data_IF_391144039284
#
_entry.id   IF_391144039284
#
_cell.length_a   1.000
_cell.length_b   1.000
_cell.length_c   1.000
_cell.angle_alpha   90.00
_cell.angle_beta   90.00
_cell.angle_gamma   90.00
#
_symmetry.space_group_name_H-M   'P 1'
#
loop_
_entity.id
_entity.type
_entity.pdbx_description
1 polymer ?
#
# COMPACT_ATOMS: atom_id res chain seq x y z
N UNK A 1 9.30 -8.76 35.39
CA UNK A 1 8.14 -8.07 34.34
C UNK A 1 8.06 -8.92 33.03
N UNK A 2 6.99 -9.16 33.35
CA UNK A 2 6.11 -9.78 32.50
C UNK A 2 5.72 -9.90 31.19
N UNK A 3 6.57 -10.86 30.12
CA UNK A 3 6.61 -10.57 28.60
C UNK A 3 5.15 -10.02 27.89
N UNK A 4 4.08 -9.74 29.15
CA UNK A 4 2.90 -9.58 28.65
C UNK A 4 2.56 -8.09 28.42
N UNK A 5 3.10 -7.42 29.77
CA UNK A 5 3.21 -6.01 29.79
C UNK A 5 3.83 -5.23 28.61
N UNK A 6 5.18 -5.75 28.44
CA UNK A 6 5.81 -5.80 27.25
C UNK A 6 5.35 -5.83 25.99
N UNK A 7 4.52 -6.53 25.65
CA UNK A 7 3.92 -6.70 24.54
C UNK A 7 2.73 -5.75 24.49
N UNK A 8 1.93 -5.48 25.51
CA UNK A 8 0.93 -4.41 25.27
C UNK A 8 1.29 -3.07 24.99
N UNK A 9 2.55 -2.80 26.40
CA UNK A 9 2.84 -1.04 25.90
C UNK A 9 3.61 -1.07 24.89
N UNK A 10 4.40 -2.19 23.73
CA UNK A 10 4.82 -2.04 21.87
C UNK A 10 3.86 -1.99 21.44
N UNK A 11 2.87 -2.78 21.50
CA UNK A 11 1.07 -2.62 20.89
C UNK A 11 0.74 -1.17 20.71
N UNK A 12 0.60 -0.64 21.99
CA UNK A 12 0.15 1.02 22.00
C UNK A 12 1.13 1.88 21.65
N UNK A 13 2.66 1.83 21.68
CA UNK A 13 3.69 2.61 21.10
C UNK A 13 3.45 2.59 19.86
N UNK A 14 3.56 1.09 18.58
CA UNK A 14 3.29 1.30 17.92
C UNK A 14 2.05 1.87 17.31
N UNK A 15 0.89 1.66 17.80
CA UNK A 15 -0.82 2.40 17.72
C UNK A 15 -0.25 3.82 17.50
N UNK A 16 0.74 4.57 18.98
CA UNK A 16 0.36 6.04 18.87
C UNK A 16 1.26 6.39 17.44
N UNK A 17 2.53 6.17 16.81
CA UNK A 17 3.09 6.12 15.96
C UNK A 17 2.56 5.81 14.83
N UNK A 18 1.53 4.91 14.29
CA UNK A 18 0.59 4.56 13.13
C UNK A 18 -0.26 6.00 13.26
N UNK A 19 -0.90 5.98 14.16
CA UNK A 19 -1.76 7.79 14.71
C UNK A 19 -0.59 8.65 14.03
N UNK A 20 0.34 8.86 14.29
CA UNK A 20 1.06 10.11 14.37
C UNK A 20 1.70 10.45 13.11
N UNK A 21 2.09 8.93 12.59
CA UNK A 21 2.08 9.61 11.02
C UNK A 21 1.12 9.72 9.85
N UNK A 22 0.08 9.13 9.89
CA UNK A 22 -1.25 9.08 9.79
C UNK A 22 -1.78 10.84 9.48
N UNK A 23 -1.54 11.46 10.71
CA UNK A 23 -1.63 12.75 10.91
C UNK A 23 -0.98 13.72 10.50
N UNK A 24 0.04 12.91 10.33
CA UNK A 24 1.64 14.23 9.39
C UNK A 24 2.14 13.73 7.58
N UNK A 25 1.34 12.94 7.74
CA UNK A 25 1.84 12.41 6.53
C UNK A 25 2.19 13.32 5.29
N UNK A 26 1.77 14.81 5.22
CA UNK A 26 1.94 15.85 4.37
C UNK A 26 3.29 16.29 4.58
N UNK A 27 3.12 16.29 5.75
CA UNK A 27 4.45 16.96 6.41
C UNK A 27 5.67 15.99 6.12
N UNK A 28 5.59 14.76 5.75
CA UNK A 28 6.90 13.27 5.47
C UNK A 28 7.43 13.63 6.67
N UNK A 29 6.76 13.09 7.88
CA UNK A 29 7.95 12.91 9.03
C UNK A 29 9.12 12.03 9.14
N UNK A 30 10.08 12.56 9.89
CA UNK A 30 11.15 11.86 9.57
C UNK A 30 11.17 10.93 10.75
N UNK A 31 12.06 9.66 10.26
CA UNK A 31 12.26 8.40 12.02
C UNK A 31 12.30 9.19 13.40
N UNK A 32 13.13 10.00 13.02
CA UNK A 32 13.40 11.36 14.56
C UNK A 32 12.06 11.41 14.88
N UNK A 33 11.44 12.05 14.07
CA UNK A 33 9.86 12.91 15.43
C UNK A 33 9.15 12.49 15.04
N UNK A 34 9.34 10.98 14.50
CA UNK A 34 8.30 9.76 14.77
C UNK A 34 8.63 9.37 16.47
N UNK A 35 9.79 9.24 16.33
CA UNK A 35 10.88 8.35 17.68
C UNK A 35 10.24 9.38 19.20
N UNK A 36 10.32 10.54 18.77
CA UNK A 36 10.31 11.76 19.83
C UNK A 36 9.08 12.03 20.27
N UNK A 37 7.78 11.87 19.38
CA UNK A 37 6.17 11.43 19.65
C UNK A 37 6.58 10.20 20.69
N UNK A 38 6.82 9.16 20.36
CA UNK A 38 6.45 8.36 21.02
C UNK A 38 7.30 8.03 22.31
N UNK A 39 8.59 9.04 22.42
CA UNK A 39 9.02 8.62 23.53
C UNK A 39 10.39 7.16 23.75
N UNK A 40 10.88 7.45 22.16
CA UNK A 40 11.71 6.12 21.86
C UNK A 40 13.18 6.91 21.26
N UNK A 41 13.80 5.94 21.20
CA UNK A 41 15.56 6.14 20.09
C UNK A 41 14.60 5.90 18.91
N UNK A 42 15.18 6.29 17.73
CA UNK A 42 14.65 5.65 16.44
C UNK A 42 15.25 4.54 16.03
N UNK A 43 15.91 3.86 16.72
CA UNK A 43 16.14 2.43 16.51
C UNK A 43 15.56 1.92 17.16
N UNK A 44 14.91 1.95 18.45
CA UNK A 44 13.99 1.21 18.74
C UNK A 44 12.87 0.94 18.52
N UNK A 45 12.68 2.35 18.09
CA UNK A 45 11.07 2.59 17.33
C UNK A 45 11.11 1.42 15.80
N UNK A 46 11.64 1.79 14.65
CA UNK A 46 12.54 1.30 14.03
C UNK A 46 11.87 -0.32 14.37
N UNK A 47 12.93 -0.67 14.96
CA UNK A 47 12.64 -2.18 15.36
C UNK A 47 11.19 -2.89 16.09
N UNK A 48 10.81 -2.14 16.81
CA UNK A 48 9.33 -2.54 17.28
C UNK A 48 8.07 -2.16 16.60
N UNK A 49 8.28 -1.39 15.89
CA UNK A 49 7.50 -1.48 14.66
C UNK A 49 7.48 -2.08 13.48
N UNK A 50 8.34 -2.19 13.31
CA UNK A 50 8.58 -3.86 12.28
C UNK A 50 7.61 -4.81 12.82
N UNK A 51 8.59 -5.28 13.90
CA UNK A 51 8.03 -6.49 14.65
C UNK A 51 6.50 -6.66 14.77
N UNK A 52 5.70 -5.28 14.93
CA UNK A 52 4.43 -5.17 14.87
C UNK A 52 3.21 -5.12 13.80
N UNK A 53 4.08 -4.44 12.86
CA UNK A 53 3.68 -3.60 11.49
C UNK A 53 3.82 -4.41 10.74
N UNK A 54 4.51 -5.42 10.59
CA UNK A 54 5.00 -6.18 9.47
C UNK A 54 6.44 -5.20 8.42
N UNK A 55 6.20 -3.70 8.75
CA UNK A 55 6.84 -2.79 7.21
C UNK A 55 7.31 -1.69 8.46
N UNK A 56 8.39 -0.84 8.13
CA UNK A 56 9.02 -0.01 9.06
C UNK A 56 8.20 1.48 8.68
N UNK A 57 8.80 2.64 9.62
CA UNK A 57 7.54 3.62 9.77
C UNK A 57 7.77 4.29 8.26
N UNK A 58 8.88 4.46 7.41
CA UNK A 58 9.65 4.68 6.23
C UNK A 58 8.63 4.12 5.37
N UNK A 59 8.45 2.77 5.53
CA UNK A 59 7.23 2.22 4.20
C UNK A 59 6.26 2.67 4.56
N UNK A 60 5.45 2.40 5.91
CA UNK A 60 4.48 3.17 5.92
C UNK A 60 4.07 4.13 5.82
N UNK A 61 5.08 5.55 5.71
CA UNK A 61 4.92 6.81 5.51
C UNK A 61 4.57 6.82 3.68
N UNK A 62 5.39 6.07 2.91
CA UNK A 62 5.47 5.53 1.36
C UNK A 62 3.92 5.18 1.11
N UNK A 63 3.70 4.08 1.94
CA UNK A 63 2.33 3.69 1.26
C UNK A 63 0.97 4.87 1.50
N UNK A 64 1.04 5.60 2.56
CA UNK A 64 0.15 6.49 2.87
C UNK A 64 0.25 7.62 1.66
N UNK A 65 1.36 8.14 1.23
CA UNK A 65 1.62 8.98 0.77
C UNK A 65 1.17 8.45 -1.00
N UNK A 66 1.73 7.26 -1.47
CA UNK A 66 1.54 6.60 -2.23
C UNK A 66 0.28 6.93 -2.63
N UNK A 67 -1.25 6.34 -1.77
CA UNK A 67 -2.65 6.33 -1.88
C UNK A 67 -3.07 7.58 -1.66
N UNK A 68 -2.39 9.00 -1.08
CA UNK A 68 -2.71 9.78 -1.13
C UNK A 68 -2.60 10.70 -2.54
N UNK A 69 -1.56 10.58 -3.74
CA UNK A 69 -0.56 11.11 -4.82
C UNK A 69 -1.99 10.35 -5.72
N UNK A 70 -2.39 8.95 -5.36
CA UNK A 70 -3.24 7.95 -6.32
C UNK A 70 -4.58 8.59 -6.25
N UNK A 71 -5.07 9.16 -5.27
CA UNK A 71 -6.43 9.71 -5.05
C UNK A 71 -6.43 11.15 -6.07
N UNK A 72 -5.26 11.90 -5.51
CA UNK A 72 -5.07 13.14 -6.84
C UNK A 72 -4.68 12.87 -8.39
N UNK A 73 -3.61 12.30 -8.62
CA UNK A 73 -4.19 11.51 -9.79
C UNK A 73 -5.53 11.01 -10.89
N UNK A 74 -6.38 10.22 -10.19
CA UNK A 74 -7.60 9.96 -10.32
C UNK A 74 -8.47 11.06 -10.75
N UNK A 75 -8.17 12.43 -9.77
CA UNK A 75 -9.02 13.92 -9.62
C UNK A 75 -8.82 14.83 -10.86
N UNK A 76 -7.73 14.29 -11.53
CA UNK A 76 -7.32 14.74 -13.00
C UNK A 76 -6.44 15.50 -12.72
N UNK A 77 -5.45 15.55 -11.12
CA UNK A 77 -4.27 16.67 -11.40
C UNK A 77 -3.29 16.34 -12.70
N UNK A 78 -2.44 16.98 -12.80
CA UNK A 78 -1.20 16.61 -13.41
C UNK A 78 -0.50 15.99 -12.09
N UNK A 79 0.91 15.35 -13.02
CA UNK A 79 1.57 14.38 -12.48
C UNK A 79 2.41 15.25 -11.17
N UNK A 80 3.10 16.78 -11.49
CA UNK A 80 4.24 17.14 -11.08
C UNK A 80 2.84 18.01 -10.04
N UNK A 81 1.72 18.65 -10.25
CA UNK A 81 1.23 19.13 -9.06
C UNK A 81 0.64 17.53 -7.94
N UNK A 82 0.13 16.76 -8.27
CA UNK A 82 0.00 15.63 -7.20
C UNK A 82 1.39 15.10 -6.43
N UNK A 83 2.59 14.70 -6.95
CA UNK A 83 4.01 15.26 -6.75
C UNK A 83 3.57 15.97 -5.05
N UNK A 84 3.99 17.44 -5.81
CA UNK A 84 4.20 18.41 -4.60
C UNK A 84 2.89 18.48 -3.60
N UNK A 85 1.49 18.15 -3.99
CA UNK A 85 0.62 18.09 -3.17
C UNK A 85 1.13 16.68 -2.39
N UNK A 86 1.32 15.68 -2.37
CA UNK A 86 1.53 14.88 -2.08
C UNK A 86 2.49 15.09 -0.64
N UNK A 87 3.44 16.06 -0.66
CA UNK A 87 4.66 16.27 -0.17
C UNK A 87 6.09 15.79 -0.69
N UNK A 88 5.73 15.12 -2.22
CA UNK A 88 7.15 15.06 -2.45
C UNK A 88 8.18 16.24 -3.27
N UNK A 89 9.12 15.58 -3.72
CA UNK A 89 10.43 17.00 -4.11
C UNK A 89 10.11 16.92 -6.03
N UNK A 90 9.26 16.22 -6.67
CA UNK A 90 8.95 16.13 -7.41
C UNK A 90 8.58 14.83 -8.63
N UNK A 91 7.90 14.94 -10.21
CA UNK A 91 7.40 13.58 -10.67
C UNK A 91 8.41 12.22 -10.23
N UNK A 92 9.53 12.19 -10.60
CA UNK A 92 10.46 11.29 -9.99
C UNK A 92 10.42 10.12 -9.33
N UNK A 93 10.13 11.03 -8.09
CA UNK A 93 9.87 10.34 -6.69
C UNK A 93 8.82 10.07 -6.41
N UNK A 94 7.87 10.10 -7.08
CA UNK A 94 6.17 10.02 -7.18
C UNK A 94 6.48 8.81 -7.75
N UNK A 95 7.23 8.87 -9.39
CA UNK A 95 7.47 7.39 -10.19
C UNK A 95 7.60 6.40 -9.45
N UNK A 96 9.13 6.46 -8.67
CA UNK A 96 9.69 5.58 -7.88
C UNK A 96 8.46 4.98 -6.77
N UNK A 97 8.08 6.05 -5.82
CA UNK A 97 7.20 5.48 -4.89
C UNK A 97 5.61 4.87 -5.65
N UNK A 98 5.41 5.36 -6.48
CA UNK A 98 4.25 4.03 -6.84
C UNK A 98 4.27 2.81 -7.68
N UNK A 99 5.54 2.97 -8.01
CA UNK A 99 6.14 1.82 -8.75
C UNK A 99 6.55 0.90 -7.39
N UNK A 100 6.71 1.19 -6.77
CA UNK A 100 7.23 0.48 -5.20
C UNK A 100 6.32 0.44 -4.49
N UNK A 101 5.16 0.83 -4.38
CA UNK A 101 3.90 0.57 -3.60
C UNK A 101 2.92 -0.37 -4.14
N UNK A 102 2.58 0.32 -5.52
CA UNK A 102 1.11 0.08 -6.59
C UNK A 102 2.10 -1.18 -7.53
N UNK A 103 3.18 -1.35 -7.89
CA UNK A 103 3.14 -1.74 -9.00
C UNK A 103 2.62 -1.18 -10.53
N UNK A 104 2.48 -0.39 -10.57
CA UNK A 104 2.21 0.90 -11.49
C UNK A 104 2.72 1.87 -11.34
N UNK A 105 2.62 2.98 -12.83
CA UNK A 105 3.41 4.31 -12.63
C UNK A 105 2.36 5.39 -12.78
N UNK A 106 2.55 6.69 -11.76
CA UNK A 106 1.79 7.81 -12.26
C UNK A 106 0.65 8.08 -13.54
N UNK A 107 0.81 7.69 -14.89
CA UNK A 107 0.43 7.83 -15.77
C UNK A 107 -0.30 6.95 -16.23
N UNK A 108 -0.21 5.71 -15.86
CA UNK A 108 -1.13 4.59 -15.76
C UNK A 108 -2.30 5.18 -14.80
N UNK A 109 -1.98 5.24 -13.88
CA UNK A 109 -2.96 5.66 -12.49
C UNK A 109 -3.72 6.97 -13.09
N UNK A 110 -2.95 8.06 -13.62
CA UNK A 110 -4.28 9.42 -14.26
C UNK A 110 -5.09 8.55 -15.21
N UNK A 111 -4.50 7.94 -16.54
CA UNK A 111 -5.20 7.66 -17.32
C UNK A 111 -6.12 6.54 -17.23
N UNK A 112 -6.12 6.24 -15.53
CA UNK A 112 -7.13 5.10 -15.18
C UNK A 112 -7.21 3.56 -15.90
N UNK A 113 -5.38 3.25 -16.04
CA UNK A 113 -5.16 1.93 -16.77
C UNK A 113 -4.79 2.16 -17.89
N UNK A 114 -5.24 3.21 -18.85
CA UNK A 114 -4.91 3.02 -20.46
C UNK A 114 -3.41 2.68 -20.68
N UNK A 115 -3.43 1.55 -21.29
CA UNK A 115 -2.30 0.48 -21.45
C UNK A 115 -1.50 -0.42 -20.35
N UNK A 116 -2.50 0.12 -19.68
CA UNK A 116 -2.31 -1.27 -18.18
C UNK A 116 -2.74 -2.51 -18.89
N UNK A 117 -2.43 -3.94 -18.76
CA UNK A 117 -2.67 -5.29 -18.80
C UNK A 117 -2.90 -5.68 -17.09
N UNK A 118 -3.80 -5.59 -16.62
CA UNK A 118 -3.76 -6.27 -15.43
C UNK A 118 -4.52 -7.94 -15.64
N UNK A 119 -3.89 -8.94 -15.21
CA UNK A 119 -4.01 -10.75 -14.99
C UNK A 119 -4.43 -10.07 -13.69
N UNK A 120 -5.48 -10.80 -13.60
CA UNK A 120 -6.25 -10.78 -12.25
C UNK A 120 -6.93 -12.92 -12.04
N UNK A 121 -7.30 -12.94 -10.74
CA UNK A 121 -7.61 -14.05 -10.51
C UNK A 121 -7.94 -14.16 -8.97
N UNK A 122 -8.38 -15.17 -8.46
CA UNK A 122 -8.99 -15.67 -7.36
C UNK A 122 -8.12 -16.84 -6.96
N UNK A 123 -7.97 -16.34 -5.45
CA UNK A 123 -6.84 -17.38 -4.81
C UNK A 123 -7.48 -17.75 -3.45
N UNK A 124 -6.86 -19.42 -2.81
CA UNK A 124 -6.87 -19.18 -1.02
C UNK A 124 -5.64 -18.19 -0.40
N UNK A 125 -5.67 -17.96 0.92
CA UNK A 125 -4.44 -17.40 1.49
C UNK A 125 -5.23 -17.70 2.75
N UNK A 126 -3.91 -17.42 3.99
CA UNK A 126 -3.89 -17.94 5.22
C UNK A 126 -5.50 -17.21 6.13
N UNK A 127 -5.80 -15.61 5.75
CA UNK A 127 -6.40 -14.99 6.14
C UNK A 127 -7.96 -14.84 5.01
N UNK A 128 -8.25 -16.15 4.34
CA UNK A 128 -9.09 -16.10 3.47
C UNK A 128 -8.94 -16.32 1.85
N UNK A 129 -10.10 -15.95 1.49
CA UNK A 129 -10.21 -15.76 0.20
C UNK A 129 -9.85 -14.68 -0.29
N UNK A 130 -8.66 -14.36 -1.79
CA UNK A 130 -8.68 -12.58 -2.56
C UNK A 130 -9.04 -13.15 -3.68
N UNK A 131 -9.28 -12.10 -4.70
CA UNK A 131 -8.69 -11.75 -5.68
C UNK A 131 -7.47 -10.56 -5.66
N UNK A 132 -6.84 -10.85 -6.25
CA UNK A 132 -5.07 -10.69 -6.91
C UNK A 132 -5.32 -10.10 -8.01
N UNK A 133 -4.75 -8.84 -8.61
CA UNK A 133 -4.06 -8.23 -9.84
C UNK A 133 -2.91 -7.69 -9.63
N UNK A 134 -2.56 -8.00 -10.78
CA UNK A 134 -0.64 -8.50 -11.28
C UNK A 134 -0.51 -7.27 -12.71
N UNK A 135 0.24 -6.48 -12.30
CA UNK A 135 0.98 -5.88 -13.47
C UNK A 135 2.12 -6.59 -14.28
N UNK A 136 3.08 -6.31 -15.23
CA UNK A 136 4.69 -6.49 -15.62
C UNK A 136 5.39 -6.07 -14.25
N UNK A 137 5.31 -5.27 -13.35
CA UNK A 137 6.29 -4.88 -11.85
C UNK A 137 5.54 -5.20 -10.83
N UNK A 138 4.58 -6.23 -10.55
CA UNK A 138 4.19 -6.88 -9.11
C UNK A 138 2.84 -6.81 -9.63
N UNK A 139 2.85 -7.35 -8.07
CA UNK A 139 1.16 -6.80 -7.73
C UNK A 139 0.48 -5.90 -7.37
N UNK A 140 -0.55 -4.88 -8.29
CA UNK A 140 -1.03 -3.93 -8.13
C UNK A 140 -2.43 -4.11 -7.31
N UNK A 141 -2.81 -5.30 -7.16
CA UNK A 141 -4.18 -5.13 -6.18
C UNK A 141 -4.39 -6.52 -5.70
N UNK A 142 -4.95 -6.55 -4.13
CA UNK A 142 -5.19 -7.68 -3.55
C UNK A 142 -6.32 -7.09 -2.60
N UNK A 143 -7.54 -7.99 -2.68
CA UNK A 143 -8.92 -7.95 -1.75
C UNK A 143 -9.01 -9.03 -0.76
N UNK A 144 -9.66 -9.36 0.16
CA UNK A 144 -10.19 -9.77 1.16
C UNK A 144 -11.24 -10.02 0.51
N UNK A 145 -12.46 -11.08 0.16
CA UNK A 145 -13.29 -11.03 -0.06
C UNK A 145 -14.33 -12.48 1.15
N UNK A 146 -15.33 -12.18 1.45
CA UNK A 146 -16.44 -13.24 1.34
C UNK A 146 -17.04 -14.11 0.75
N UNK A 147 -17.47 -15.54 0.94
CA UNK A 147 -17.72 -16.37 -0.13
C UNK A 147 -19.29 -15.75 -0.82
N UNK A 148 -18.97 -15.93 -2.28
CA UNK A 148 -19.85 -15.34 -2.65
C UNK A 148 -19.86 -13.86 -3.55
N UNK A 149 -18.99 -13.45 -3.09
CA UNK A 149 -18.73 -11.99 -3.38
C UNK A 149 -17.87 -11.63 -4.85
N UNK A 150 -17.55 -12.95 -5.62
CA UNK A 150 -16.48 -12.86 -6.35
C UNK A 150 -16.70 -11.82 -7.64
N UNK A 151 -18.23 -11.81 -8.21
CA UNK A 151 -18.55 -10.64 -8.88
C UNK A 151 -18.41 -9.30 -8.73
N UNK A 152 -18.43 -8.93 -7.10
CA UNK A 152 -18.58 -7.38 -7.01
C UNK A 152 -17.37 -7.37 -6.90
N UNK A 153 -16.11 -8.11 -6.08
CA UNK A 153 -14.52 -8.21 -5.98
C UNK A 153 -14.33 -7.41 -7.99
N UNK A 154 -14.28 -8.57 -8.72
CA UNK A 154 -14.31 -8.17 -9.99
C UNK A 154 -15.12 -6.74 -10.50
N UNK A 155 -15.99 -6.55 -10.45
CA UNK A 155 -16.63 -5.37 -10.66
C UNK A 155 -15.82 -4.07 -10.09
N UNK A 156 -15.62 -3.88 -9.08
CA UNK A 156 -14.89 -3.33 -8.21
C UNK A 156 -12.95 -2.97 -8.94
N UNK A 157 -12.42 -3.73 -9.04
CA UNK A 157 -11.17 -3.81 -10.28
C UNK A 157 -11.59 -2.96 -11.23
N UNK A 158 -12.72 -3.39 -11.95
CA UNK A 158 -13.03 -3.10 -13.11
C UNK A 158 -13.71 -1.38 -12.94
N UNK A 159 -14.19 -1.05 -11.61
CA UNK A 159 -14.13 0.27 -11.49
C UNK A 159 -12.93 1.08 -10.95
N UNK A 160 -11.99 0.41 -11.06
CA UNK A 160 -10.91 0.74 -10.27
C UNK A 160 -10.11 0.99 -11.49
N UNK A 161 -10.19 0.93 -12.49
CA UNK A 161 -9.49 0.36 -13.84
C UNK A 161 -10.29 0.02 -14.85
N UNK A 162 -11.04 1.54 -15.37
CA UNK A 162 -11.87 1.09 -16.14
C UNK A 162 -11.24 1.13 -17.87
N UNK A 163 -9.78 1.85 -18.16
CA UNK A 163 -9.18 1.43 -19.01
C UNK A 163 -8.30 0.32 -19.08
N UNK A 164 -7.94 -0.14 -18.24
CA UNK A 164 -6.89 -1.07 -18.22
C UNK A 164 -7.33 -2.51 -18.90
N UNK A 165 -6.51 -3.62 -19.58
CA UNK A 165 -6.71 -4.81 -20.42
C UNK A 165 -7.14 -5.57 -18.94
N UNK A 166 -8.15 -6.17 -18.32
CA UNK A 166 -7.80 -7.06 -18.12
C UNK A 166 -8.31 -8.77 -17.94
N UNK A 167 -7.09 -9.48 -17.64
CA UNK A 167 -7.35 -11.20 -17.85
C UNK A 167 -7.56 -11.49 -17.03
N UNK A 168 -8.40 -12.52 -16.99
CA UNK A 168 -8.97 -13.94 -15.18
C UNK A 168 -7.76 -14.60 -16.25
N UNK A 169 -6.62 -14.68 -14.96
CA UNK A 169 -6.03 -15.90 -14.89
C UNK A 169 -5.77 -16.68 -13.37
N UNK A 170 -7.08 -17.73 -12.89
CA UNK A 170 -6.51 -17.91 -11.46
C UNK A 170 -5.50 -19.12 -11.26
N UNK A 171 -5.06 -19.30 -12.40
CA UNK A 171 -3.71 -20.37 -12.00
C UNK A 171 -2.40 -19.83 -11.78
N UNK A 172 -2.53 -18.51 -13.04
CA UNK A 172 -1.29 -17.44 -12.51
C UNK A 172 -1.26 -16.84 -11.08
N UNK A 173 -2.20 -16.29 -11.14
CA UNK A 173 -2.55 -15.79 -9.70
C UNK A 173 -2.04 -16.57 -8.72
N UNK A 174 -2.83 -17.96 -8.43
CA UNK A 174 -2.40 -18.66 -7.74
C UNK A 174 -1.33 -19.13 -6.73
N UNK A 175 -0.24 -19.24 -8.37
CA UNK A 175 1.42 -19.13 -7.44
C UNK A 175 2.16 -17.90 -7.21
N UNK A 176 1.39 -17.26 -7.77
CA UNK A 176 1.98 -15.70 -7.42
C UNK A 176 1.13 -15.48 -5.86
N UNK A 177 0.26 -15.77 -4.92
CA UNK A 177 -0.27 -15.21 -3.71
C UNK A 177 0.43 -16.47 -2.89
N UNK A 178 0.83 -18.03 -3.68
CA UNK A 178 1.80 -19.08 -3.28
C UNK A 178 3.05 -18.09 -2.46
N UNK A 179 3.31 -17.06 -3.29
CA UNK A 179 5.00 -16.26 -2.83
C UNK A 179 5.01 -15.49 -1.64
N UNK A 180 4.10 -14.96 -1.94
CA UNK A 180 3.58 -13.54 -1.32
C UNK A 180 2.71 -13.98 0.25
N UNK A 181 2.23 -15.14 0.47
CA UNK A 181 1.62 -15.97 1.62
C UNK A 181 2.33 -16.97 1.64
N UNK A 182 3.37 -17.25 1.81
CA UNK A 182 4.31 -18.76 2.11
C UNK A 182 3.70 -19.50 3.38
#
# INVERSE_FOLDING_TARGET
>A
MNGHDERCRAYETVARAIRFVRQHCLCQPGLQEIAEHVGMSPFHLQRTFSVWAGISPKRFLQSLTAEHARSLLRAEQDVLGAAHAAGLSGPGRLHDMMVVCDAVTPGEVRSLGAGLTITYGFGPTPFGRVLAGRTARGLCHLQFMAPGEEADATRQLRSDWPNATLIRDDEALASSIGRVFP
#
